data_IF_507250557696
#
_entry.id   IF_507250557696
#
_cell.length_a   1.000
_cell.length_b   1.000
_cell.length_c   1.000
_cell.angle_alpha   90.00
_cell.angle_beta   90.00
_cell.angle_gamma   90.00
#
_symmetry.space_group_name_H-M   'P 1'
#
loop_
_entity.id
_entity.type
_entity.pdbx_description
1 polymer ?
#
# COMPACT_ATOMS: atom_id res chain seq x y z
N UNK A 1 -21.10 -15.68 5.24
CA UNK A 1 -21.19 -13.79 5.61
C UNK A 1 -21.00 -13.30 4.15
N UNK A 2 -21.49 -12.80 3.10
CA UNK A 2 -20.84 -12.24 2.07
C UNK A 2 -20.66 -10.78 2.77
N UNK A 3 -19.31 -10.67 3.23
CA UNK A 3 -18.70 -9.32 3.41
C UNK A 3 -18.45 -8.00 1.81
N UNK A 4 -20.04 -7.70 1.60
CA UNK A 4 -20.16 -6.80 0.51
C UNK A 4 -18.99 -5.72 0.63
N UNK A 5 -18.08 -5.53 -0.24
CA UNK A 5 -17.05 -4.36 0.05
C UNK A 5 -18.56 -3.30 0.09
N UNK A 6 -19.11 -2.65 0.96
CA UNK A 6 -19.73 -1.37 0.82
C UNK A 6 -18.95 -0.15 0.61
N UNK A 7 -17.62 -0.13 -0.61
CA UNK A 7 -17.22 0.73 -0.93
C UNK A 7 -18.05 2.26 -0.62
N UNK A 8 -18.13 3.15 -0.25
CA UNK A 8 -18.52 4.30 -0.41
C UNK A 8 -17.51 5.22 -0.91
N UNK A 9 -17.84 4.70 -2.11
CA UNK A 9 -17.17 5.49 -3.41
C UNK A 9 -16.81 6.46 -3.61
N UNK A 10 -17.12 7.52 -2.76
CA UNK A 10 -16.88 9.43 -2.54
C UNK A 10 -16.07 9.18 -1.67
N UNK A 11 -15.46 8.61 -0.80
CA UNK A 11 -14.30 8.77 0.32
C UNK A 11 -13.21 8.09 -0.37
N UNK A 12 -12.47 7.98 -1.54
CA UNK A 12 -11.60 7.35 -1.38
C UNK A 12 -10.92 7.58 -2.65
N UNK A 13 -9.63 8.00 -2.97
CA UNK A 13 -8.89 8.35 -4.79
C UNK A 13 -7.51 7.40 -4.71
N UNK A 14 -7.86 6.97 -6.15
CA UNK A 14 -7.28 5.66 -6.39
C UNK A 14 -5.64 5.92 -6.87
N UNK A 15 -4.21 5.35 -6.59
CA UNK A 15 -3.38 5.62 -7.79
C UNK A 15 -3.73 4.44 -8.71
N UNK A 16 -3.75 3.31 -8.13
CA UNK A 16 -3.43 2.04 -8.99
C UNK A 16 -4.47 0.97 -7.98
N UNK A 17 -4.64 -0.32 -8.92
CA UNK A 17 -5.61 -1.08 -8.24
C UNK A 17 -5.08 -1.61 -6.81
N UNK A 18 -3.98 -1.65 -6.69
CA UNK A 18 -3.07 -2.09 -5.37
C UNK A 18 -3.52 -0.82 -4.22
N UNK A 19 -3.36 0.48 -4.75
CA UNK A 19 -3.35 1.66 -3.68
C UNK A 19 -4.36 2.54 -4.09
N UNK A 20 -4.88 2.29 -2.85
CA UNK A 20 -6.40 3.92 -2.80
C UNK A 20 -6.28 4.45 -1.38
N UNK A 21 -6.60 5.54 -1.51
CA UNK A 21 -6.54 6.46 0.16
C UNK A 21 -7.68 6.69 0.59
N UNK A 22 -8.30 7.20 1.49
CA UNK A 22 -9.47 8.14 2.03
C UNK A 22 -8.82 9.74 1.49
N UNK A 23 -9.94 10.26 1.65
CA UNK A 23 -9.86 11.65 1.39
C UNK A 23 -9.07 12.71 2.16
N UNK A 24 -9.11 12.24 4.00
CA UNK A 24 -8.83 12.60 4.86
C UNK A 24 -7.42 12.35 4.97
N UNK A 25 -7.33 11.11 4.22
CA UNK A 25 -5.59 10.51 4.66
C UNK A 25 -5.56 9.69 5.36
N UNK A 26 -6.51 9.31 5.89
CA UNK A 26 -5.80 8.38 7.56
C UNK A 26 -6.37 6.95 7.14
N UNK A 27 -7.04 6.61 5.94
CA UNK A 27 -7.11 5.21 5.99
C UNK A 27 -6.62 4.94 4.19
N UNK A 28 -5.72 3.43 4.22
CA UNK A 28 -5.42 2.99 2.87
C UNK A 28 -5.80 1.98 2.87
N UNK A 29 -6.71 1.44 1.43
CA UNK A 29 -6.54 0.20 1.07
C UNK A 29 -5.18 -0.14 -0.10
N UNK A 30 -4.68 -1.08 0.49
CA UNK A 30 -3.43 -1.67 -0.27
C UNK A 30 -3.83 -3.08 -0.53
N UNK A 31 -3.15 -3.68 -1.66
CA UNK A 31 -3.34 -5.07 -2.26
C UNK A 31 -4.68 -4.71 -3.55
N UNK A 32 -4.03 -5.74 -4.31
CA UNK A 32 -5.58 -5.72 -5.38
C UNK A 32 -6.76 -6.60 -4.74
N UNK A 33 -6.33 -7.85 -4.98
CA UNK A 33 -7.32 -8.84 -4.62
C UNK A 33 -7.26 -9.42 -3.38
N UNK A 34 -6.60 -9.40 -2.62
CA UNK A 34 -6.90 -9.96 -0.96
C UNK A 34 -7.45 -8.72 0.09
N UNK A 35 -7.13 -7.40 -0.59
CA UNK A 35 -7.43 -6.02 0.17
C UNK A 35 -6.71 -6.27 1.58
N UNK A 36 -5.76 -5.10 2.15
CA UNK A 36 -5.27 -4.81 3.10
C UNK A 36 -5.94 -3.31 3.35
N UNK A 37 -6.48 -3.39 4.43
CA UNK A 37 -7.43 -1.92 4.98
C UNK A 37 -6.27 -1.81 6.17
N UNK A 38 -5.78 -0.66 5.87
CA UNK A 38 -4.71 -0.36 7.10
C UNK A 38 -5.43 1.47 7.66
N UNK A 39 -5.39 1.75 8.58
CA UNK A 39 -5.68 2.90 9.31
C UNK A 39 -4.42 3.55 10.11
N UNK A 40 -3.78 4.19 9.55
CA UNK A 40 -2.54 5.31 10.51
C UNK A 40 -2.77 4.69 11.81
N UNK A 41 -3.59 5.00 12.96
CA UNK A 41 -3.33 4.37 14.27
C UNK A 41 -3.30 3.45 14.66
N UNK A 42 -3.78 2.23 13.82
CA UNK A 42 -3.57 1.01 13.91
C UNK A 42 -2.08 0.34 13.37
N UNK A 43 -1.87 1.01 12.11
CA UNK A 43 -0.50 0.70 11.82
C UNK A 43 0.64 1.00 12.52
N UNK A 44 0.50 2.20 13.29
CA UNK A 44 1.28 3.07 14.07
C UNK A 44 1.60 2.07 15.35
N UNK A 45 0.41 1.83 16.10
CA UNK A 45 0.59 0.88 17.35
C UNK A 45 1.27 -0.20 16.65
N UNK A 46 0.88 -1.20 15.96
CA UNK A 46 1.36 -2.39 15.39
C UNK A 46 2.84 -1.82 14.83
N UNK A 47 3.56 -1.38 14.36
CA UNK A 47 5.06 -0.83 14.24
C UNK A 47 5.30 -0.44 15.77
N UNK A 48 5.10 0.66 16.81
CA UNK A 48 5.83 0.55 17.98
C UNK A 48 5.70 -0.78 18.47
N UNK A 49 4.35 -1.91 18.60
CA UNK A 49 5.02 -3.21 18.77
C UNK A 49 6.03 -4.18 18.27
N UNK A 50 6.06 -3.85 16.95
CA UNK A 50 7.33 -4.28 16.34
C UNK A 50 8.49 -4.08 16.79
N UNK A 51 8.96 -2.96 16.81
CA UNK A 51 10.00 -2.12 17.48
C UNK A 51 10.23 -2.78 18.52
N UNK A 52 9.01 -2.51 19.95
CA UNK A 52 9.26 -3.13 20.73
C UNK A 52 10.04 -4.60 21.50
N UNK A 53 9.44 -5.20 20.06
CA UNK A 53 9.63 -6.82 20.18
C UNK A 53 11.37 -7.08 19.73
N UNK A 54 11.63 -5.59 18.47
CA UNK A 54 12.76 -6.22 18.62
C UNK A 54 14.16 -5.87 19.85
N UNK A 55 13.60 -4.83 20.75
CA UNK A 55 14.32 -4.19 21.84
C UNK A 55 14.51 -5.40 22.65
N UNK A 56 12.94 -6.04 22.97
CA UNK A 56 13.72 -7.03 24.25
C UNK A 56 14.23 -8.23 23.39
N UNK A 57 14.41 -8.28 22.25
CA UNK A 57 15.11 -9.78 21.68
C UNK A 57 16.58 -9.73 22.14
N UNK A 58 17.49 -8.23 22.51
CA UNK A 58 18.77 -8.31 22.27
C UNK A 58 19.26 -8.51 21.14
N UNK A 59 18.83 -8.28 20.09
CA UNK A 59 18.96 -8.08 19.07
C UNK A 59 20.62 -8.32 18.60
N UNK A 60 21.51 -8.70 18.43
CA UNK A 60 23.10 -8.15 18.32
C UNK A 60 23.11 -7.29 16.78
N UNK A 61 24.07 -5.89 17.20
CA UNK A 61 24.14 -5.11 16.05
C UNK A 61 25.23 -5.56 15.00
N UNK A 62 25.00 -5.81 13.64
CA UNK A 62 26.06 -5.75 12.64
C UNK A 62 25.81 -7.44 12.27
N UNK A 63 27.09 -7.89 11.41
CA UNK A 63 27.29 -9.47 10.88
C UNK A 63 26.91 -10.29 12.22
N UNK A 64 26.79 -10.34 13.08
CA UNK A 64 26.24 -11.47 14.09
C UNK A 64 25.05 -11.42 13.97
N UNK A 65 24.14 -10.78 13.68
CA UNK A 65 22.77 -11.23 13.33
C UNK A 65 22.57 -12.14 12.60
N UNK A 66 20.75 -13.01 12.97
CA UNK A 66 20.58 -14.18 11.89
C UNK A 66 19.71 -13.28 11.01
N UNK A 67 19.58 -14.06 10.03
CA UNK A 67 19.02 -13.31 8.69
C UNK A 67 17.31 -12.68 9.10
N UNK A 68 16.61 -13.55 9.89
CA UNK A 68 15.36 -13.30 10.84
C UNK A 68 15.71 -11.95 11.46
N UNK A 69 16.35 -11.67 12.09
CA UNK A 69 17.01 -10.49 12.74
C UNK A 69 17.10 -9.56 11.76
N UNK A 70 17.68 -9.78 10.74
CA UNK A 70 17.82 -8.21 9.78
C UNK A 70 16.73 -8.36 9.26
N UNK A 71 15.86 -9.46 8.77
CA UNK A 71 14.68 -9.10 7.99
C UNK A 71 13.36 -8.43 9.13
N UNK A 72 13.33 -8.34 10.32
CA UNK A 72 12.89 -7.83 11.31
C UNK A 72 12.94 -6.61 11.54
N UNK A 73 14.49 -6.29 11.72
CA UNK A 73 14.21 -4.65 11.48
C UNK A 73 14.66 -4.07 10.03
N UNK A 74 14.76 -4.45 8.86
CA UNK A 74 14.75 -4.32 7.78
C UNK A 74 13.02 -3.71 7.78
N UNK A 75 11.77 -5.06 7.75
CA UNK A 75 10.34 -4.38 8.18
C UNK A 75 10.20 -3.23 8.85
N UNK A 76 11.13 -2.91 10.15
CA UNK A 76 10.47 -2.10 11.48
C UNK A 76 11.15 -0.82 10.51
N UNK A 77 12.05 -0.90 9.67
CA UNK A 77 12.45 0.39 9.47
C UNK A 77 11.95 1.02 8.18
N UNK A 78 11.53 -0.04 7.51
CA UNK A 78 10.44 0.35 6.23
C UNK A 78 9.11 0.37 6.44
N UNK A 79 8.37 0.06 7.67
CA UNK A 79 7.35 0.84 8.41
C UNK A 79 7.50 2.26 9.38
N UNK A 80 8.46 2.35 9.61
CA UNK A 80 9.11 3.87 10.10
C UNK A 80 8.76 4.77 8.59
N UNK A 81 9.53 4.40 8.04
CA UNK A 81 9.35 5.20 6.43
C UNK A 81 7.75 5.10 5.85
N UNK A 82 7.09 3.73 5.85
CA UNK A 82 5.75 4.58 5.60
C UNK A 82 5.12 5.32 6.60
N UNK A 83 4.82 4.88 7.76
CA UNK A 83 4.86 6.03 9.24
C UNK A 83 5.23 7.12 8.66
N UNK A 84 6.19 7.55 8.10
CA UNK A 84 6.52 8.63 7.95
C UNK A 84 5.73 9.58 6.61
N UNK A 85 5.63 9.05 5.29
CA UNK A 85 5.18 9.34 4.26
C UNK A 85 3.35 9.58 4.80
N UNK A 86 2.85 8.86 5.35
CA UNK A 86 1.69 8.65 5.86
C UNK A 86 1.49 10.42 6.45
N UNK A 87 2.13 10.27 7.51
CA UNK A 87 1.83 11.60 8.15
C UNK A 87 2.04 12.62 7.31
N UNK A 88 3.10 12.58 6.51
CA UNK A 88 3.50 14.11 4.99
C UNK A 88 1.77 14.31 4.78
N UNK A 89 1.04 12.99 4.03
CA UNK A 89 0.28 13.18 3.80
C UNK A 89 -0.61 13.26 4.83
N UNK A 90 -1.19 13.31 5.72
CA UNK A 90 -2.06 13.83 6.82
C UNK A 90 -2.11 14.55 7.00
N UNK A 91 -0.64 15.84 7.17
CA UNK A 91 -0.34 16.77 7.14
C UNK A 91 -0.91 17.84 6.38
N UNK A 92 -0.71 17.24 5.16
CA UNK A 92 -1.09 18.30 4.10
C UNK A 92 -2.65 18.71 3.79
N UNK A 93 -3.45 17.89 4.96
CA UNK A 93 -5.18 17.88 5.11
C UNK A 93 -5.70 17.42 3.88
N UNK A 94 -7.03 17.48 3.98
CA UNK A 94 -7.87 16.39 3.03
C UNK A 94 -7.79 16.84 1.69
N UNK A 95 -7.60 16.19 0.91
CA UNK A 95 -8.21 16.15 -0.83
C UNK A 95 -6.39 16.44 -1.71
N UNK A 96 -5.26 16.73 -0.36
CA UNK A 96 -4.23 16.38 -0.51
C UNK A 96 -3.57 16.40 -1.77
N UNK A 97 -3.20 16.06 -3.10
CA UNK A 97 -3.00 15.00 -4.10
C UNK A 97 -4.03 14.83 -5.04
N UNK A 98 -5.11 14.77 -4.87
CA UNK A 98 -6.66 14.06 -5.71
C UNK A 98 -6.91 15.04 -6.71
N UNK A 99 -6.71 14.43 -7.97
CA UNK A 99 -7.37 15.50 -8.78
C UNK A 99 -9.18 14.93 -9.01
N UNK A 100 -9.96 16.11 -8.68
CA UNK A 100 -11.27 15.83 -8.56
C UNK A 100 -12.28 15.82 -9.44
N UNK A 101 -11.59 16.12 -10.74
CA UNK A 101 -12.46 16.53 -12.01
C UNK A 101 -12.51 15.48 -13.12
N UNK A 102 -12.23 14.08 -12.28
CA UNK A 102 -11.45 12.92 -12.72
C UNK A 102 -12.53 11.90 -11.96
N UNK A 103 -13.04 11.32 -12.16
CA UNK A 103 -14.27 10.42 -12.16
C UNK A 103 -14.55 9.67 -10.81
N UNK A 104 -15.41 9.36 -10.59
CA UNK A 104 -16.02 8.42 -9.25
C UNK A 104 -15.16 8.31 -8.07
N UNK A 105 -14.25 8.94 -7.41
CA UNK A 105 -13.63 8.73 -6.32
C UNK A 105 -12.01 9.47 -6.39
N UNK A 106 -12.35 10.32 -7.35
CA UNK A 106 -10.79 11.33 -7.62
C UNK A 106 -9.17 10.08 -7.88
N UNK A 107 -8.25 10.81 -8.25
CA UNK A 107 -7.11 9.99 -9.17
C UNK A 107 -5.53 10.59 -8.18
N UNK A 108 -5.03 9.52 -7.66
CA UNK A 108 -3.46 10.24 -6.74
C UNK A 108 -2.67 10.68 -7.68
N UNK A 109 -2.33 12.12 -7.61
CA UNK A 109 -1.28 12.83 -9.03
C UNK A 109 -0.07 13.11 -8.06
N UNK A 110 -0.31 13.17 -6.41
CA UNK A 110 1.06 13.40 -6.01
C UNK A 110 2.03 12.59 -6.19
N UNK A 111 3.39 12.82 -5.46
CA UNK A 111 4.48 11.66 -6.08
C UNK A 111 4.54 10.93 -4.66
N UNK A 112 3.93 11.68 -3.55
CA UNK A 112 4.56 10.62 -2.27
C UNK A 112 3.37 9.53 -1.93
N UNK A 113 2.24 9.67 -2.83
CA UNK A 113 0.99 8.77 -3.29
C UNK A 113 2.22 7.08 -3.71
N UNK A 114 2.94 7.43 -5.00
CA UNK A 114 3.41 6.95 -5.47
C UNK A 114 4.62 6.00 -4.71
N UNK A 115 5.38 6.90 -4.09
CA UNK A 115 6.46 6.41 -2.74
C UNK A 115 6.14 5.66 -1.61
N UNK A 116 5.05 5.81 -1.36
CA UNK A 116 3.75 5.32 -0.45
C UNK A 116 3.79 3.65 -0.85
N UNK A 117 2.92 3.92 -2.35
CA UNK A 117 2.97 2.14 -2.67
C UNK A 117 4.03 1.79 -3.11
N UNK A 118 5.52 2.48 -3.40
CA UNK A 118 6.84 1.60 -3.01
C UNK A 118 7.09 1.29 -2.11
N UNK A 119 6.59 1.72 -0.76
CA UNK A 119 7.24 1.70 0.37
C UNK A 119 6.07 -0.13 1.27
N UNK A 120 5.09 0.15 0.89
CA UNK A 120 4.33 -0.63 1.09
C UNK A 120 4.64 -2.15 0.43
N UNK A 121 4.96 -2.14 -0.83
CA UNK A 121 5.10 -3.23 -1.78
C UNK A 121 6.55 -3.51 -0.91
N UNK A 122 6.97 -3.13 -0.61
CA UNK A 122 8.53 -3.51 -0.10
C UNK A 122 8.28 -4.59 1.55
N UNK A 123 7.30 -3.58 2.25
CA UNK A 123 6.83 -4.34 3.22
C UNK A 123 6.18 -5.63 3.56
N UNK A 124 5.14 -5.65 2.41
CA UNK A 124 4.69 -7.15 1.93
C UNK A 124 5.76 -8.20 1.26
N UNK A 125 6.80 -7.50 0.78
CA UNK A 125 7.61 -8.62 0.03
C UNK A 125 8.33 -8.74 1.57
N UNK A 126 8.88 -7.99 2.10
CA UNK A 126 9.78 -8.48 3.77
C UNK A 126 8.81 -9.53 4.76
N UNK A 127 7.23 -9.23 4.94
CA UNK A 127 6.15 -10.26 5.39
C UNK A 127 6.25 -11.22 4.74
N UNK A 128 6.45 -11.15 3.23
CA UNK A 128 6.20 -12.46 2.90
C UNK A 128 7.45 -13.41 3.65
N UNK A 129 8.71 -12.65 3.60
CA UNK A 129 9.97 -13.56 3.69
C UNK A 129 10.04 -13.85 4.82
N UNK A 130 9.40 -12.86 5.80
CA UNK A 130 9.60 -13.36 7.46
C UNK A 130 8.29 -14.68 7.85
N UNK A 131 7.40 -14.57 7.49
CA UNK A 131 6.73 -15.63 7.09
C UNK A 131 6.78 -17.00 6.48
N UNK A 132 7.96 -16.84 5.77
CA UNK A 132 8.70 -17.95 5.01
C UNK A 132 9.64 -18.87 5.82
N UNK A 133 10.43 -17.83 6.30
CA UNK A 133 11.03 -18.32 7.50
C UNK A 133 11.01 -18.76 8.91
N UNK A 134 9.64 -18.57 9.05
CA UNK A 134 9.15 -18.74 10.13
C UNK A 134 9.03 -18.25 11.51
N UNK A 135 9.65 -16.79 11.34
CA UNK A 135 10.05 -16.45 12.71
C UNK A 135 9.06 -16.65 13.73
N UNK A 136 9.66 -17.11 15.05
CA UNK A 136 8.45 -17.33 16.17
C UNK A 136 8.18 -15.91 16.66
N UNK A 137 6.69 -15.43 17.09
CA UNK A 137 5.69 -14.48 17.03
C UNK A 137 5.76 -13.56 15.97
N UNK A 138 6.41 -13.79 15.29
CA UNK A 138 6.25 -12.51 14.06
C UNK A 138 4.89 -12.17 13.80
N UNK A 139 4.22 -11.39 13.80
CA UNK A 139 2.96 -10.90 13.24
C UNK A 139 2.87 -9.84 11.94
N UNK A 140 2.38 -10.51 11.08
CA UNK A 140 1.99 -9.25 9.83
C UNK A 140 1.02 -8.25 10.50
N UNK A 141 1.63 -7.25 9.94
CA UNK A 141 1.27 -5.68 10.04
C UNK A 141 0.14 -5.50 8.71
N UNK A 142 0.50 -6.07 7.59
CA UNK A 142 -0.10 -6.25 6.18
C UNK A 142 -1.32 -7.46 6.45
N UNK A 143 -2.31 -7.72 7.27
CA UNK A 143 -3.39 -8.30 7.25
C UNK A 143 -4.10 -8.60 6.01
N UNK A 144 -3.98 -9.60 5.15
CA UNK A 144 -5.40 -9.83 4.31
C UNK A 144 -7.11 -9.30 4.58
N UNK A 145 -7.52 -9.10 4.35
CA UNK A 145 -9.42 -8.63 4.61
C UNK A 145 -9.93 -10.37 3.72
N UNK A 146 -9.14 -10.71 2.61
CA UNK A 146 -10.10 -11.75 1.90
C UNK A 146 -9.30 -12.38 1.49
N UNK A 147 -9.59 -13.95 2.14
CA UNK A 147 -8.22 -14.77 2.43
C UNK A 147 -8.73 -16.00 1.35
N UNK A 148 -10.08 -16.32 1.11
CA UNK A 148 -10.60 -17.05 0.82
C UNK A 148 -11.54 -16.70 -0.60
N UNK A 149 -12.01 -15.96 -0.70
CA UNK A 149 -12.18 -15.38 -2.41
C UNK A 149 -11.87 -14.33 -2.61
N UNK A 150 -11.58 -13.67 -3.77
CA UNK A 150 -10.99 -12.17 -4.42
C UNK A 150 -12.22 -11.44 -4.69
N UNK A 151 -11.96 -10.06 -3.87
CA UNK A 151 -12.85 -9.00 -3.88
C UNK A 151 -13.08 -8.37 -5.62
N UNK A 152 -14.29 -8.26 -5.68
CA UNK A 152 -14.90 -8.32 -7.03
C UNK A 152 -15.55 -6.79 -7.22
N UNK A 153 -15.10 -5.62 -6.47
CA UNK A 153 -15.42 -4.30 -6.27
C UNK A 153 -15.23 -4.21 -7.32
N UNK A 154 -15.67 -2.68 -7.50
CA UNK A 154 -15.33 -1.98 -8.84
C UNK A 154 -14.03 -0.88 -8.51
N UNK A 155 -12.95 -1.11 -7.17
CA UNK A 155 -11.46 -0.61 -7.25
C UNK A 155 -11.19 -2.20 -7.44
N UNK A 156 -11.35 -3.23 -7.21
CA UNK A 156 -10.72 -4.42 -7.63
C UNK A 156 -10.52 -4.66 -8.63
N UNK A 157 -11.46 -4.74 -9.63
CA UNK A 157 -12.67 -5.51 -10.89
C UNK A 157 -12.65 -3.98 -11.65
N UNK A 158 -12.25 -2.93 -11.83
CA UNK A 158 -12.37 -1.87 -12.81
C UNK A 158 -12.79 -2.23 -13.75
N UNK A 159 -13.63 -1.65 -14.48
CA UNK A 159 -14.07 -1.78 -15.92
C UNK A 159 -13.10 -1.70 -16.93
N UNK A 160 -13.23 -1.89 -18.13
CA UNK A 160 -12.66 -1.72 -19.22
C UNK A 160 -12.09 0.00 -19.45
N UNK A 161 -12.77 0.35 -19.65
CA UNK A 161 -13.36 2.03 -19.49
C UNK A 161 -12.49 2.96 -18.73
N UNK A 162 -12.84 2.93 -17.27
CA UNK A 162 -11.85 2.67 -15.87
C UNK A 162 -10.66 2.57 -16.29
N UNK A 163 -9.71 1.22 -16.81
CA UNK A 163 -8.53 0.99 -16.96
C UNK A 163 -7.87 2.03 -17.96
N UNK A 164 -8.72 2.27 -18.88
CA UNK A 164 -8.17 3.18 -20.11
C UNK A 164 -7.66 4.08 -19.29
N UNK A 165 -8.40 4.90 -18.54
CA UNK A 165 -8.62 6.07 -18.32
C UNK A 165 -7.55 6.07 -16.91
N UNK A 166 -7.55 5.17 -15.82
CA UNK A 166 -6.78 5.42 -14.76
C UNK A 166 -4.87 5.02 -16.07
N UNK A 167 -5.07 4.32 -16.77
CA UNK A 167 -3.47 4.73 -17.64
C UNK A 167 -3.39 6.05 -18.29
N UNK A 168 -4.14 6.18 -18.74
CA UNK A 168 -4.04 7.79 -19.37
C UNK A 168 -3.65 8.97 -17.79
N UNK A 169 -4.40 8.88 -16.81
CA UNK A 169 -4.14 9.42 -15.88
C UNK A 169 -2.40 9.46 -15.12
N UNK A 170 -1.90 8.08 -15.28
CA UNK A 170 -0.95 7.68 -14.83
C UNK A 170 0.68 8.24 -15.79
N UNK A 171 0.15 8.21 -17.16
CA UNK A 171 0.65 8.80 -17.94
C UNK A 171 0.86 10.39 -18.34
N UNK A 172 -0.22 11.09 -17.60
CA UNK A 172 -0.18 12.59 -17.76
C UNK A 172 0.31 12.83 -16.42
N UNK A 173 0.02 12.62 -15.04
CA UNK A 173 0.61 12.97 -14.13
C UNK A 173 1.47 12.32 -13.07
N UNK A 174 2.53 11.08 -13.92
CA UNK A 174 3.24 10.79 -13.26
C UNK A 174 4.55 10.18 -14.61
N UNK A 175 4.61 10.89 -15.65
CA UNK A 175 5.51 10.64 -16.60
C UNK A 175 6.92 10.89 -16.02
N UNK A 176 7.07 11.88 -15.71
CA UNK A 176 8.35 12.09 -14.58
C UNK A 176 9.19 11.39 -13.96
N UNK A 177 8.24 10.22 -13.65
CA UNK A 177 9.01 9.21 -12.48
C UNK A 177 10.22 8.18 -13.78
N UNK A 178 11.28 7.72 -13.16
CA UNK A 178 12.25 6.76 -13.25
C UNK A 178 11.09 5.65 -14.01
N UNK A 179 11.80 5.22 -15.20
CA UNK A 179 10.71 3.88 -16.00
C UNK A 179 10.90 2.79 -15.06
N UNK A 180 11.74 2.88 -14.41
CA UNK A 180 11.61 1.21 -13.54
C UNK A 180 10.75 1.23 -12.47
N UNK A 181 10.45 2.77 -11.74
CA UNK A 181 9.32 2.80 -10.83
C UNK A 181 8.16 3.12 -11.68
N UNK A 182 8.21 3.70 -12.58
CA UNK A 182 6.72 4.29 -13.03
C UNK A 182 5.77 2.76 -13.79
N UNK A 183 6.84 1.88 -14.73
CA UNK A 183 6.67 0.55 -14.97
C UNK A 183 5.95 -0.77 -13.78
N UNK A 184 6.84 -0.58 -12.87
CA UNK A 184 6.55 -1.25 -11.83
C UNK A 184 5.18 -0.42 -10.98
N UNK A 185 4.93 0.29 -10.75
CA UNK A 185 3.68 1.10 -9.72
C UNK A 185 2.66 0.79 -11.25
N UNK A 186 2.75 1.03 -12.69
CA UNK A 186 1.39 1.15 -13.12
C UNK A 186 1.60 0.50 -14.82
N UNK A 187 2.82 -1.05 -14.72
CA UNK A 187 2.85 -1.43 -15.98
C UNK A 187 1.23 -2.48 -15.76
N UNK A 188 1.06 -2.81 -14.83
CA UNK A 188 0.02 -3.98 -14.71
C UNK A 188 -1.11 -3.20 -15.14
N UNK A 189 -1.59 -2.15 -14.71
CA UNK A 189 -2.86 -1.32 -15.32
C UNK A 189 -2.60 -1.21 -17.10
N UNK A 190 -1.64 -0.90 -17.37
CA UNK A 190 -1.33 -0.86 -19.42
C UNK A 190 -1.34 -2.34 -19.75
N UNK A 191 -1.16 -3.14 -19.12
CA UNK A 191 -1.36 -4.45 -19.97
C UNK A 191 -2.92 -4.71 -19.75
N UNK A 192 -3.28 -4.36 -18.63
CA UNK A 192 -4.91 -4.81 -18.37
C UNK A 192 -5.61 -3.88 -19.17
N UNK A 193 -5.29 -2.43 -19.70
CA UNK A 193 -5.72 -1.71 -20.35
C UNK A 193 -5.64 -1.81 -21.96
N UNK A 194 -4.10 -2.30 -22.34
CA UNK A 194 -4.51 -3.42 -23.41
C UNK A 194 -4.84 -4.43 -24.11
N UNK A 195 -5.77 -5.16 -22.73
CA UNK A 195 -6.56 -6.40 -23.08
C UNK A 195 -5.02 -7.81 -22.94
N UNK A 196 -3.93 -7.46 -22.18
CA UNK A 196 -2.95 -8.37 -22.66
C UNK A 196 -2.87 -9.27 -21.47
#
# INVERSE_FOLDING_TARGET
MTSTCTDPARLYSTLNRRYARALDGRTIRYGSQHHVWLSYDSCSRKAAAHIRFLATRHLAYGLRNTKESMTFRLISYQLSEVLRLWRDIINRGSYFGVDRKVGGGGYLVHRLDVDMCEALDTVVSLEDSAQEMGIPGYTRVLVPTFTTEPCKCRCCMPDPTDLVWFWKCAQKYHSNLPSAVFERIFGAIRNEAAGL
#
